data_IF_461110733936
#
_entry.id   IF_461110733936
#
_cell.length_a   1.000
_cell.length_b   1.000
_cell.length_c   1.000
_cell.angle_alpha   90.00
_cell.angle_beta   90.00
_cell.angle_gamma   90.00
#
_symmetry.space_group_name_H-M   'P 1'
#
loop_
_entity.id
_entity.type
_entity.pdbx_description
1 polymer ?
#
# COMPACT_ATOMS: atom_id res chain seq x y z
N UNK A 1 -35.43 12.22 -37.80
CA UNK A 1 -35.43 10.41 -37.75
C UNK A 1 -37.03 10.51 -37.56
N UNK A 2 -37.55 10.10 -38.13
CA UNK A 2 -38.94 9.46 -38.12
C UNK A 2 -39.41 8.59 -37.98
N UNK A 3 -40.20 7.68 -37.24
CA UNK A 3 -40.49 6.32 -36.50
C UNK A 3 -40.76 5.68 -37.38
N UNK A 4 -40.84 5.99 -38.93
CA UNK A 4 -41.13 5.17 -39.86
C UNK A 4 -39.81 4.24 -40.26
N UNK A 5 -38.60 4.57 -39.99
CA UNK A 5 -37.38 3.99 -40.24
C UNK A 5 -37.19 2.58 -39.73
N UNK A 6 -38.33 2.47 -38.49
CA UNK A 6 -37.92 1.15 -38.04
C UNK A 6 -38.79 -0.25 -38.47
N UNK A 7 -39.97 0.44 -39.44
CA UNK A 7 -40.75 -0.75 -39.97
C UNK A 7 -39.87 -1.00 -41.20
N UNK A 8 -38.36 -0.78 -41.31
CA UNK A 8 -37.58 -1.62 -42.54
C UNK A 8 -36.69 -2.35 -41.91
N UNK A 9 -36.83 -2.35 -40.91
CA UNK A 9 -36.23 -4.16 -40.08
C UNK A 9 -35.19 -3.55 -39.86
N UNK A 10 -34.50 -2.47 -39.42
CA UNK A 10 -32.87 -2.01 -39.23
C UNK A 10 -32.96 -2.35 -37.52
N UNK A 11 -32.59 -3.66 -36.76
CA UNK A 11 -32.57 -3.44 -35.57
C UNK A 11 -32.00 -2.42 -35.15
N UNK A 12 -30.85 -1.54 -35.48
CA UNK A 12 -29.89 -0.54 -34.93
C UNK A 12 -30.48 1.09 -34.98
N UNK A 13 -31.61 0.81 -35.91
CA UNK A 13 -31.95 2.32 -35.87
C UNK A 13 -32.36 2.66 -34.26
N UNK A 14 -32.98 2.07 -33.42
CA UNK A 14 -33.19 2.74 -32.68
C UNK A 14 -32.16 2.81 -31.22
N UNK A 15 -31.06 1.90 -31.06
CA UNK A 15 -30.17 2.28 -30.35
C UNK A 15 -28.95 3.71 -31.24
N UNK A 16 -28.67 3.57 -32.21
CA UNK A 16 -28.30 4.87 -32.95
C UNK A 16 -28.75 6.32 -32.76
N UNK A 17 -30.34 6.29 -32.83
CA UNK A 17 -31.36 7.31 -31.95
C UNK A 17 -30.87 7.75 -30.64
N UNK A 18 -31.03 6.55 -29.71
CA UNK A 18 -30.28 6.46 -28.48
C UNK A 18 -29.07 7.76 -28.57
N UNK A 19 -27.97 7.04 -29.13
CA UNK A 19 -26.54 7.50 -28.98
C UNK A 19 -27.00 9.09 -29.70
N UNK A 20 -27.27 9.12 -30.83
CA UNK A 20 -26.94 10.68 -31.48
C UNK A 20 -28.17 11.71 -30.01
N UNK A 21 -28.98 11.20 -29.49
CA UNK A 21 -29.98 11.92 -28.48
C UNK A 21 -28.66 11.95 -27.42
N UNK A 22 -28.16 10.91 -27.21
CA UNK A 22 -27.37 11.66 -25.81
C UNK A 22 -26.57 12.28 -26.11
N UNK A 23 -25.79 12.29 -26.98
CA UNK A 23 -24.89 13.58 -27.81
C UNK A 23 -25.15 14.92 -27.90
N UNK A 24 -26.60 14.84 -28.06
CA UNK A 24 -27.49 16.46 -28.20
C UNK A 24 -27.90 16.78 -26.87
N UNK A 25 -28.11 16.06 -25.83
CA UNK A 25 -28.68 16.59 -24.78
C UNK A 25 -27.11 16.78 -23.51
N UNK A 26 -26.41 16.04 -23.50
CA UNK A 26 -25.38 16.14 -23.11
C UNK A 26 -24.83 17.39 -22.59
N UNK A 27 -24.29 18.34 -23.54
CA UNK A 27 -24.21 20.00 -23.34
C UNK A 27 -25.36 20.80 -22.62
N UNK A 28 -26.74 20.36 -22.92
CA UNK A 28 -27.52 21.11 -22.11
C UNK A 28 -28.35 20.46 -21.12
N UNK A 29 -27.72 19.23 -20.31
CA UNK A 29 -28.07 18.63 -19.25
C UNK A 29 -28.79 19.62 -18.13
N UNK A 30 -28.26 20.31 -18.09
CA UNK A 30 -29.00 21.09 -16.68
C UNK A 30 -30.21 21.59 -17.22
N UNK A 31 -30.61 22.08 -17.96
CA UNK A 31 -32.21 22.72 -18.90
C UNK A 31 -32.73 21.99 -19.62
N UNK A 32 -32.41 20.03 -19.21
CA UNK A 32 -33.32 18.73 -19.46
C UNK A 32 -33.94 18.55 -18.59
N UNK A 33 -34.88 18.42 -18.38
CA UNK A 33 -36.26 17.63 -17.18
C UNK A 33 -35.08 16.88 -16.48
N UNK A 34 -35.16 16.50 -15.55
CA UNK A 34 -33.86 15.71 -14.15
C UNK A 34 -34.56 14.13 -14.92
N UNK A 35 -35.44 13.72 -14.98
CA UNK A 35 -36.20 12.41 -14.95
C UNK A 35 -34.93 11.93 -16.65
N UNK A 36 -35.20 12.42 -17.67
CA UNK A 36 -34.74 12.61 -18.95
C UNK A 36 -33.16 11.96 -18.50
N UNK A 37 -32.68 13.41 -17.64
CA UNK A 37 -31.39 12.88 -17.53
C UNK A 37 -30.80 12.08 -16.53
N UNK A 38 -31.85 11.35 -15.62
CA UNK A 38 -31.17 10.29 -14.83
C UNK A 38 -31.65 9.00 -15.22
N UNK A 39 -32.58 8.97 -16.81
CA UNK A 39 -32.78 8.07 -17.20
C UNK A 39 -31.70 7.42 -18.46
N UNK A 40 -30.60 8.14 -18.70
CA UNK A 40 -29.93 8.21 -19.96
C UNK A 40 -28.02 7.76 -19.14
N UNK A 41 -27.97 8.77 -18.33
CA UNK A 41 -26.80 8.30 -17.19
C UNK A 41 -26.46 8.15 -16.09
N UNK A 42 -25.46 7.98 -15.30
CA UNK A 42 -25.20 6.92 -14.19
C UNK A 42 -25.08 8.43 -12.94
N UNK A 43 -25.03 9.05 -13.20
CA UNK A 43 -24.84 10.24 -11.87
C UNK A 43 -26.31 11.45 -12.00
N UNK A 44 -26.71 11.55 -12.93
CA UNK A 44 -27.82 12.80 -12.98
C UNK A 44 -27.38 13.95 -13.64
N UNK A 45 -26.07 13.91 -13.97
CA UNK A 45 -25.72 15.91 -13.45
C UNK A 45 -24.73 16.23 -14.23
N UNK A 46 -23.47 15.20 -14.89
CA UNK A 46 -21.87 15.20 -15.70
C UNK A 46 -21.99 15.02 -17.04
N UNK A 47 -23.08 14.07 -17.27
CA UNK A 47 -23.16 12.74 -18.35
C UNK A 47 -22.14 12.41 -19.28
N UNK A 48 -21.44 12.26 -18.29
CA UNK A 48 -19.56 11.52 -18.29
C UNK A 48 -19.93 9.98 -18.22
N UNK A 49 -20.92 9.50 -17.34
CA UNK A 49 -20.78 8.27 -17.28
C UNK A 49 -22.24 8.11 -17.50
N UNK A 50 -22.24 7.33 -19.26
CA UNK A 50 -23.24 6.51 -19.80
C UNK A 50 -24.37 5.39 -18.91
N UNK A 51 -25.60 5.25 -18.88
CA UNK A 51 -26.27 4.10 -18.35
C UNK A 51 -26.34 3.07 -19.95
N UNK A 52 -26.28 1.34 -19.27
CA UNK A 52 -26.11 0.78 -20.60
C UNK A 52 -27.09 0.75 -21.18
N UNK A 53 -27.67 0.52 -22.43
CA UNK A 53 -28.90 0.25 -23.07
C UNK A 53 -29.34 -0.84 -23.13
N UNK A 54 -30.49 -1.11 -23.44
CA UNK A 54 -31.12 -2.36 -23.20
C UNK A 54 -31.04 -3.41 -24.66
N UNK A 55 -31.34 -4.23 -24.59
CA UNK A 55 -30.84 -5.35 -25.92
C UNK A 55 -31.77 -4.61 -26.80
N UNK A 56 -31.37 -4.82 -27.83
CA UNK A 56 -31.53 -4.02 -29.53
C UNK A 56 -33.42 -4.39 -29.79
N UNK A 57 -33.30 -5.77 -29.91
CA UNK A 57 -34.63 -5.98 -29.76
C UNK A 57 -36.25 -5.42 -28.42
N UNK A 58 -35.31 -5.34 -27.50
CA UNK A 58 -36.66 -4.33 -26.28
C UNK A 58 -36.49 -2.95 -26.77
N UNK A 59 -35.12 -2.47 -27.37
CA UNK A 59 -35.31 -1.00 -27.92
C UNK A 59 -35.95 -0.83 -29.14
N UNK A 60 -36.00 -2.04 -30.06
CA UNK A 60 -37.24 -1.52 -30.70
C UNK A 60 -38.95 -1.90 -30.52
N UNK A 61 -39.27 -2.37 -29.81
CA UNK A 61 -40.24 -2.73 -29.28
C UNK A 61 -40.58 -1.33 -28.52
N UNK A 62 -39.59 -0.35 -27.75
CA UNK A 62 -39.28 0.78 -26.64
C UNK A 62 -39.66 1.96 -27.57
N UNK A 63 -39.01 1.92 -28.99
CA UNK A 63 -39.45 2.55 -29.86
C UNK A 63 -40.82 3.08 -30.57
N UNK A 64 -41.28 1.60 -31.02
CA UNK A 64 -42.43 1.66 -31.68
C UNK A 64 -44.01 1.56 -30.55
N UNK A 65 -43.96 1.01 -29.38
CA UNK A 65 -44.87 1.44 -28.47
C UNK A 65 -44.50 2.55 -27.36
N UNK A 66 -43.79 3.36 -27.29
CA UNK A 66 -43.69 4.23 -26.88
C UNK A 66 -43.15 5.97 -27.69
N UNK A 67 -44.00 6.65 -27.84
CA UNK A 67 -43.07 8.11 -28.44
C UNK A 67 -41.75 8.24 -27.47
N UNK A 68 -41.38 8.98 -28.47
CA UNK A 68 -39.83 9.62 -28.04
C UNK A 68 -39.17 10.02 -26.96
N UNK A 69 -40.03 10.81 -26.01
CA UNK A 69 -40.13 10.81 -24.51
C UNK A 69 -40.50 9.71 -23.58
N UNK A 70 -40.95 8.31 -23.58
CA UNK A 70 -41.13 7.32 -23.50
C UNK A 70 -40.45 6.48 -23.72
N UNK A 71 -39.71 6.23 -25.04
CA UNK A 71 -38.45 5.67 -24.94
C UNK A 71 -37.30 5.95 -24.59
N UNK A 72 -36.77 7.33 -24.65
CA UNK A 72 -35.49 7.97 -23.98
C UNK A 72 -35.61 7.77 -22.08
N UNK A 73 -36.96 7.36 -21.46
CA UNK A 73 -37.44 7.27 -20.53
C UNK A 73 -36.50 5.85 -19.70
N UNK A 74 -36.95 4.87 -21.17
CA UNK A 74 -36.86 3.63 -20.78
C UNK A 74 -35.83 2.62 -21.75
N UNK A 75 -35.08 3.52 -22.57
CA UNK A 75 -33.93 2.85 -23.55
C UNK A 75 -32.90 1.94 -22.15
N UNK A 76 -32.18 2.89 -21.75
CA UNK A 76 -31.87 2.03 -20.77
C UNK A 76 -31.55 1.27 -19.25
N UNK A 77 -31.31 0.46 -18.97
CA UNK A 77 -31.51 -0.64 -18.35
C UNK A 77 -31.15 0.44 -16.76
N UNK A 78 -32.40 0.69 -16.19
CA UNK A 78 -32.46 1.68 -15.35
C UNK A 78 -31.52 1.10 -14.24
N UNK A 79 -30.68 1.67 -13.72
CA UNK A 79 -29.79 1.57 -12.56
C UNK A 79 -30.53 1.45 -11.40
N UNK A 80 -30.77 -0.40 -11.37
CA UNK A 80 -31.23 -0.93 -9.78
C UNK A 80 -30.75 0.52 -9.01
N UNK A 81 -31.96 0.83 -7.95
CA UNK A 81 -31.40 1.89 -6.73
C UNK A 81 -30.41 0.41 -6.24
N UNK A 82 -29.17 1.02 -5.92
CA UNK A 82 -28.11 -0.14 -5.61
C UNK A 82 -28.99 0.12 -3.94
N UNK A 83 -29.89 -0.98 -3.78
CA UNK A 83 -30.47 -1.08 -2.60
C UNK A 83 -29.27 -0.75 -1.11
N UNK A 84 -29.34 0.64 -1.08
CA UNK A 84 -28.39 1.19 0.01
C UNK A 84 -27.64 0.10 0.50
N UNK A 85 -26.83 -0.93 -0.42
CA UNK A 85 -25.86 -2.01 0.01
C UNK A 85 -25.26 -1.11 1.34
N UNK A 86 -25.88 -1.97 2.35
CA UNK A 86 -25.39 -1.59 3.50
C UNK A 86 -23.64 -1.39 3.76
N UNK A 87 -23.09 -0.90 4.16
CA UNK A 87 -21.46 -1.38 4.14
C UNK A 87 -21.24 -2.22 4.78
N UNK A 88 -21.86 -2.97 6.01
CA UNK A 88 -21.78 -3.79 6.29
C UNK A 88 -21.65 -5.11 4.81
N UNK A 89 -22.91 -5.37 3.55
CA UNK A 89 -22.86 -5.64 2.98
C UNK A 89 -21.55 -5.84 1.60
N UNK A 90 -21.38 -4.18 1.81
CA UNK A 90 -20.45 -4.06 0.65
C UNK A 90 -18.84 -4.60 1.51
N UNK A 91 -18.89 -4.40 2.90
CA UNK A 91 -17.61 -4.80 3.17
C UNK A 91 -18.00 -6.41 3.06
N UNK A 92 -18.75 -7.11 3.17
CA UNK A 92 -18.48 -8.63 2.97
C UNK A 92 -18.57 -9.25 1.90
N UNK A 93 -19.05 -8.56 0.14
CA UNK A 93 -18.78 -8.56 -1.08
C UNK A 93 -17.17 -8.16 -1.23
N UNK A 94 -16.69 -7.02 -0.66
CA UNK A 94 -15.64 -7.13 -0.67
C UNK A 94 -14.15 -8.16 -0.26
N UNK A 95 -14.53 -7.75 0.96
CA UNK A 95 -13.63 -9.47 1.55
C UNK A 95 -14.20 -10.84 0.81
N UNK A 96 -15.39 -11.19 0.36
CA UNK A 96 -15.49 -12.60 -0.62
C UNK A 96 -14.14 -12.84 -1.63
N UNK A 97 -14.55 -11.32 -2.32
CA UNK A 97 -13.68 -11.27 -3.92
C UNK A 97 -12.16 -10.93 -3.35
N UNK A 98 -11.92 -10.55 -2.59
CA UNK A 98 -10.40 -10.31 -2.05
C UNK A 98 -10.28 -11.90 -1.68
N UNK A 99 -10.54 -12.27 -0.74
CA UNK A 99 -10.73 -13.66 -0.47
C UNK A 99 -10.65 -14.79 -1.29
N UNK A 100 -11.29 -14.83 -2.63
CA UNK A 100 -11.54 -15.96 -3.18
C UNK A 100 -9.42 -16.28 -3.80
N UNK A 101 -9.68 -17.71 -3.78
CA UNK A 101 -8.35 -18.08 -4.58
C UNK A 101 -7.46 -17.06 -5.68
N UNK A 102 -6.26 -16.67 -5.16
CA UNK A 102 -5.46 -15.87 -5.68
C UNK A 102 -4.95 -17.07 -6.78
N UNK A 103 -5.39 -17.04 -8.37
CA UNK A 103 -5.03 -17.62 -9.94
C UNK A 103 -3.95 -17.05 -10.36
N UNK A 104 -2.49 -17.13 -10.25
CA UNK A 104 -1.68 -17.05 -10.99
C UNK A 104 0.18 -16.89 -10.43
N UNK A 105 0.53 -16.71 -10.75
CA UNK A 105 2.28 -16.68 -10.86
C UNK A 105 3.12 -15.77 -10.23
N UNK A 106 2.28 -14.51 -10.36
CA UNK A 106 2.80 -13.07 -9.50
C UNK A 106 3.40 -13.55 -7.91
N UNK A 107 2.84 -13.93 -6.88
CA UNK A 107 3.82 -14.63 -5.81
C UNK A 107 5.26 -15.28 -6.01
N UNK A 108 5.24 -16.52 -7.09
CA UNK A 108 6.35 -17.14 -7.05
C UNK A 108 7.29 -16.36 -8.52
N UNK A 109 6.64 -15.53 -9.18
CA UNK A 109 7.56 -14.77 -9.56
C UNK A 109 8.50 -13.57 -9.01
N UNK A 110 7.51 -12.67 -8.04
CA UNK A 110 8.10 -12.08 -6.66
C UNK A 110 9.39 -13.13 -6.00
N UNK A 111 9.38 -13.69 -4.91
CA UNK A 111 9.51 -14.69 -4.97
C UNK A 111 11.27 -15.06 -5.34
N UNK A 112 11.22 -15.45 -6.52
CA UNK A 112 11.86 -15.71 -7.58
C UNK A 112 12.92 -14.49 -7.91
N UNK A 113 12.13 -13.30 -8.09
CA UNK A 113 12.93 -12.07 -7.99
C UNK A 113 13.60 -11.12 -7.11
N UNK A 114 13.22 -11.69 -5.66
CA UNK A 114 14.16 -11.19 -4.93
C UNK A 114 15.70 -11.38 -4.71
N UNK A 115 15.89 -12.88 -4.68
CA UNK A 115 17.32 -12.90 -4.99
C UNK A 115 18.15 -12.30 -6.36
N UNK A 116 17.48 -11.75 -7.33
CA UNK A 116 17.80 -11.47 -8.54
C UNK A 116 18.42 -9.44 -7.80
N UNK A 117 16.93 -8.95 -7.12
CA UNK A 117 16.93 -8.10 -6.38
C UNK A 117 17.95 -8.00 -4.97
N UNK A 118 18.47 -8.50 -3.99
CA UNK A 118 19.45 -9.00 -3.93
C UNK A 118 21.09 -8.77 -4.02
N UNK A 119 20.63 -9.54 -5.01
CA UNK A 119 22.12 -9.23 -6.05
C UNK A 119 22.55 -8.37 -6.79
N UNK A 120 21.19 -7.29 -7.08
CA UNK A 120 21.47 -5.75 -7.30
C UNK A 120 21.29 -4.63 -6.44
N UNK A 121 21.29 -5.15 -5.28
CA UNK A 121 21.59 -4.10 -4.28
C UNK A 121 23.01 -3.84 -3.80
N UNK A 122 23.31 -2.66 -3.88
CA UNK A 122 24.23 -1.97 -3.67
C UNK A 122 24.43 -1.14 -2.52
N UNK A 123 24.58 -1.31 -1.27
CA UNK A 123 24.99 -0.34 0.09
C UNK A 123 25.32 0.59 0.01
N UNK A 124 26.18 1.43 -0.65
CA UNK A 124 26.40 2.77 -1.14
C UNK A 124 25.43 3.63 -1.93
N UNK A 125 24.75 2.85 -2.93
CA UNK A 125 24.03 3.54 -4.14
C UNK A 125 22.27 3.16 -3.80
N UNK A 126 21.74 2.71 -2.81
CA UNK A 126 20.76 2.24 -2.64
C UNK A 126 19.94 2.61 -1.05
N UNK A 127 18.93 3.31 -0.72
CA UNK A 127 19.01 3.71 0.84
C UNK A 127 18.03 2.47 1.50
N UNK A 128 18.54 1.71 1.31
CA UNK A 128 18.27 0.23 2.27
C UNK A 128 17.97 -0.93 1.18
N UNK A 129 17.44 -1.99 1.37
CA UNK A 129 17.04 -3.10 0.91
C UNK A 129 15.38 -2.87 0.75
N UNK A 130 15.16 -1.82 -0.39
CA UNK A 130 13.55 -1.06 0.12
C UNK A 130 13.07 -1.89 -1.98
N UNK A 131 12.19 -2.26 -1.95
CA UNK A 131 11.97 -2.55 -3.14
C UNK A 131 10.65 -1.72 -3.61
N UNK A 132 10.32 -1.17 -4.25
CA UNK A 132 9.48 0.42 -4.55
C UNK A 132 8.59 -0.34 -5.16
N UNK A 133 6.86 -0.50 -4.91
CA UNK A 133 5.95 -1.25 -6.01
C UNK A 133 5.22 0.06 -6.92
N UNK A 134 5.82 0.46 -7.84
CA UNK A 134 5.27 1.73 -8.52
C UNK A 134 3.98 0.82 -9.52
N UNK A 135 3.17 1.00 -9.67
CA UNK A 135 1.95 0.89 -10.06
C UNK A 135 0.60 1.26 -9.80
N UNK A 136 -0.21 1.44 -11.01
CA UNK A 136 -1.56 2.00 -10.59
C UNK A 136 -2.13 1.83 -9.68
N UNK A 137 -3.24 2.09 -9.45
CA UNK A 137 -4.45 1.89 -8.17
C UNK A 137 -5.10 0.16 -8.95
N UNK A 138 -5.32 -0.50 -8.09
CA UNK A 138 -6.52 -1.69 -8.96
C UNK A 138 -5.36 -3.12 -9.23
N UNK A 139 -4.01 -2.59 -9.46
CA UNK A 139 -3.00 -3.28 -10.44
C UNK A 139 -2.67 -4.68 -8.96
N UNK A 140 -3.60 -4.90 -7.86
CA UNK A 140 -3.27 -6.11 -7.07
C UNK A 140 -1.91 -5.85 -6.28
N UNK A 141 -1.08 -4.78 -6.08
CA UNK A 141 -0.40 -4.94 -5.00
C UNK A 141 -0.40 -5.18 -3.68
N UNK A 142 -1.35 -5.00 -3.00
CA UNK A 142 -2.40 -5.19 -2.26
C UNK A 142 -2.52 -7.08 -1.74
N UNK A 143 -2.65 -7.18 -3.05
CA UNK A 143 -2.92 -8.60 -3.23
C UNK A 143 -1.87 -8.95 -3.19
N UNK A 144 -0.76 -9.10 -3.89
CA UNK A 144 0.64 -9.36 -3.76
C UNK A 144 1.28 -9.75 -2.34
N UNK A 145 1.06 -8.56 -1.63
CA UNK A 145 1.36 -8.04 -0.01
C UNK A 145 0.74 -9.43 0.58
N UNK A 146 -0.70 -9.50 0.21
CA UNK A 146 -1.73 -10.41 0.45
C UNK A 146 -1.02 -11.34 -0.21
N UNK A 147 -1.14 -12.26 -0.80
CA UNK A 147 -0.48 -13.49 -1.31
C UNK A 147 1.05 -14.07 -0.63
N UNK A 148 1.93 -13.35 -0.40
CA UNK A 148 2.97 -13.31 -0.35
C UNK A 148 3.18 -13.48 2.03
N UNK A 149 1.93 -12.63 2.33
CA UNK A 149 1.85 -12.69 3.87
C UNK A 149 0.64 -14.10 3.70
N UNK A 150 0.25 -14.46 3.34
CA UNK A 150 -0.88 -15.84 3.18
C UNK A 150 -2.14 -14.64 3.32
N UNK A 151 -2.11 -13.18 4.02
CA UNK A 151 -2.83 -12.37 4.59
C UNK A 151 -3.75 -11.07 4.18
N UNK A 152 -4.68 -10.42 4.41
CA UNK A 152 -5.07 -9.38 3.67
C UNK A 152 -4.90 -7.95 3.87
N UNK A 153 -4.35 -6.76 2.92
CA UNK A 153 -5.06 -6.03 2.99
C UNK A 153 -5.99 -5.21 1.69
N UNK A 154 -7.10 -4.51 1.36
CA UNK A 154 -7.55 -3.80 0.86
C UNK A 154 -7.57 -2.28 1.44
N UNK A 155 -8.00 -1.84 -0.14
CA UNK A 155 -8.33 -0.46 -0.09
C UNK A 155 -9.46 -0.22 0.44
N UNK A 156 -9.40 0.79 1.63
CA UNK A 156 -10.79 1.52 2.42
C UNK A 156 -11.21 -0.04 3.61
N UNK A 157 -10.36 -0.75 3.27
CA UNK A 157 -10.70 -1.80 4.31
C UNK A 157 -9.26 -2.82 4.86
N UNK A 158 -8.25 -2.97 6.20
CA UNK A 158 -8.72 -2.54 6.95
C UNK A 158 -9.44 -1.17 7.90
N UNK A 159 -9.82 -0.66 8.57
CA UNK A 159 -9.91 0.69 9.10
C UNK A 159 -8.59 1.17 9.26
N UNK A 160 -8.63 2.12 8.57
CA UNK A 160 -7.47 3.08 9.02
C UNK A 160 -6.82 2.61 10.20
N UNK A 161 -5.56 2.49 10.89
CA UNK A 161 -4.78 2.29 12.11
C UNK A 161 -4.54 3.72 13.00
N UNK A 162 -5.90 4.46 13.18
CA UNK A 162 -5.90 5.28 13.65
C UNK A 162 -4.84 5.78 14.59
N UNK A 163 -4.79 5.24 15.35
CA UNK A 163 -3.41 5.53 16.63
C UNK A 163 -2.25 5.31 16.11
N UNK A 164 -1.72 4.57 15.09
CA UNK A 164 -0.53 4.77 14.61
C UNK A 164 -0.35 6.16 14.01
N UNK A 165 -1.45 6.50 13.23
CA UNK A 165 -1.69 8.14 11.80
C UNK A 165 -1.74 9.11 13.30
N UNK A 166 -2.32 8.64 14.71
CA UNK A 166 -2.13 9.67 15.22
C UNK A 166 -0.96 9.95 16.03
N UNK A 167 -0.34 9.40 16.02
CA UNK A 167 1.44 9.03 16.41
C UNK A 167 2.20 9.87 15.21
N UNK A 168 1.92 9.57 14.27
CA UNK A 168 2.98 10.42 12.99
C UNK A 168 2.56 11.57 13.01
N UNK A 169 1.27 11.89 13.28
CA UNK A 169 1.13 13.92 13.05
C UNK A 169 1.04 14.65 14.23
N UNK A 170 1.67 13.68 15.55
CA UNK A 170 1.97 14.66 16.56
C UNK A 170 2.60 15.66 16.23
N UNK A 171 3.04 17.01 16.50
CA UNK A 171 3.53 18.01 16.55
C UNK A 171 4.90 18.16 17.27
N UNK A 172 6.23 17.95 17.15
CA UNK A 172 7.43 18.55 18.13
C UNK A 172 8.65 17.19 18.20
N UNK A 173 7.79 15.83 17.86
CA UNK A 173 8.70 14.77 17.54
C UNK A 173 9.50 14.96 16.05
N UNK A 174 10.94 15.02 15.57
CA UNK A 174 11.50 14.54 14.55
C UNK A 174 11.20 12.99 13.91
N UNK A 175 11.07 13.42 12.60
CA UNK A 175 10.06 12.15 12.04
C UNK A 175 11.45 10.81 12.21
N UNK A 176 12.19 10.88 12.17
CA UNK A 176 13.69 9.92 12.28
C UNK A 176 13.42 8.78 13.59
N UNK A 177 12.98 9.88 14.76
CA UNK A 177 12.82 9.18 16.06
C UNK A 177 11.40 8.61 16.63
N UNK A 178 10.62 9.51 15.32
CA UNK A 178 9.26 8.40 15.41
C UNK A 178 9.18 7.53 14.93
N UNK A 179 9.99 7.49 13.43
CA UNK A 179 10.04 6.30 13.06
C UNK A 179 10.90 5.04 13.50
N UNK A 180 11.70 5.69 14.54
CA UNK A 180 12.88 4.61 15.26
C UNK A 180 11.81 3.91 16.68
N UNK A 181 11.33 4.76 17.26
CA UNK A 181 10.42 4.43 18.40
C UNK A 181 9.04 3.36 17.97
N UNK A 182 8.56 4.21 16.64
CA UNK A 182 7.35 3.09 16.66
C UNK A 182 7.87 1.44 15.81
N UNK A 183 9.17 1.38 15.26
CA UNK A 183 9.45 0.46 14.75
C UNK A 183 10.02 -0.57 15.68
N UNK A 184 10.43 0.24 16.99
CA UNK A 184 10.45 -0.57 17.98
C UNK A 184 9.53 -1.36 18.82
N UNK A 185 8.53 -0.33 19.08
CA UNK A 185 7.54 -0.86 19.39
C UNK A 185 6.36 -1.62 18.59
N UNK A 186 6.65 -1.80 17.47
CA UNK A 186 6.00 -2.32 16.86
C UNK A 186 6.69 -3.87 16.46
N UNK A 187 7.85 -3.98 16.35
CA UNK A 187 8.51 -5.33 16.94
C UNK A 187 8.60 -6.04 18.09
N UNK A 188 8.60 -5.19 19.58
CA UNK A 188 8.02 -5.79 20.61
C UNK A 188 6.85 -6.53 20.38
N UNK A 189 5.39 -5.57 20.29
CA UNK A 189 3.96 -5.92 20.10
C UNK A 189 4.12 -7.18 19.36
N UNK A 190 4.46 -7.13 18.09
CA UNK A 190 4.71 -8.61 17.83
C UNK A 190 5.39 -10.19 18.02
N UNK A 191 6.45 -9.42 18.85
CA UNK A 191 7.26 -10.65 19.31
C UNK A 191 6.40 -11.05 21.15
N UNK A 192 5.77 -9.64 21.61
CA UNK A 192 4.81 -10.66 22.18
C UNK A 192 4.14 -11.68 22.26
N UNK A 193 3.09 -10.86 20.75
CA UNK A 193 2.09 -11.38 20.07
C UNK A 193 2.63 -13.33 19.64
N UNK A 194 4.20 -13.41 18.98
CA UNK A 194 4.51 -14.75 18.86
C UNK A 194 4.92 -15.71 20.00
N UNK A 195 5.09 -14.85 21.12
CA UNK A 195 5.81 -15.99 22.31
C UNK A 195 4.93 -15.74 23.39
N UNK A 196 3.15 -15.31 23.23
CA UNK A 196 2.51 -15.58 23.99
C UNK A 196 2.11 -17.07 24.16
N UNK A 197 1.84 -17.70 25.47
CA UNK A 197 1.81 -19.31 25.89
C UNK A 197 0.65 -20.05 25.29
N UNK A 198 -0.21 -18.64 25.39
CA UNK A 198 -1.42 -19.18 24.39
C UNK A 198 -1.63 -19.91 23.26
N UNK A 199 -0.56 -19.13 22.46
CA UNK A 199 -0.11 -19.00 21.14
C UNK A 199 0.70 -20.14 20.84
N UNK A 200 1.50 -20.83 21.36
CA UNK A 200 2.49 -22.00 21.30
C UNK A 200 2.27 -22.93 20.47
N UNK A 201 1.27 -23.13 20.70
CA UNK A 201 0.67 -24.74 19.99
C UNK A 201 0.17 -24.85 18.70
N UNK A 202 0.09 -23.00 18.07
CA UNK A 202 -0.03 -22.35 17.01
C UNK A 202 0.55 -22.56 15.94
N UNK A 203 0.28 -22.94 14.20
CA UNK A 203 1.52 -22.58 13.48
C UNK A 203 2.13 -20.74 13.74
N UNK A 204 3.37 -20.65 13.26
CA UNK A 204 3.92 -19.18 13.73
C UNK A 204 3.01 -18.35 12.63
N UNK A 205 2.45 -18.73 11.30
CA UNK A 205 1.82 -17.57 10.61
C UNK A 205 0.52 -17.27 11.45
N UNK A 206 -0.15 -17.62 11.93
CA UNK A 206 -1.30 -18.28 12.92
C UNK A 206 -1.19 -17.36 13.98
N UNK A 207 -0.04 -16.96 14.65
CA UNK A 207 0.39 -16.31 15.99
C UNK A 207 0.23 -14.65 15.64
N UNK A 208 0.45 -14.48 14.41
CA UNK A 208 0.01 -13.30 14.37
C UNK A 208 -1.33 -12.73 14.13
N UNK A 209 -2.26 -14.01 14.00
CA UNK A 209 -3.56 -13.74 12.97
C UNK A 209 -4.65 -12.41 14.02
N UNK A 210 -3.81 -12.10 15.20
CA UNK A 210 -4.70 -10.47 15.51
C UNK A 210 -4.24 -9.15 14.92
N UNK A 211 -3.07 -9.34 14.03
CA UNK A 211 -2.72 -8.29 12.85
C UNK A 211 -3.10 -8.05 11.65
N UNK A 212 -4.20 -9.09 11.60
CA UNK A 212 -5.05 -9.25 10.46
C UNK A 212 -6.34 -8.79 10.67
N UNK A 213 -7.33 -8.12 9.86
CA UNK A 213 -8.05 -7.67 9.77
C UNK A 213 -9.40 -8.61 9.51
N UNK A 214 -10.27 -9.57 9.80
CA UNK A 214 -11.24 -10.45 9.82
C UNK A 214 -12.66 -9.32 10.05
N UNK A 215 -13.50 -9.72 9.07
CA UNK A 215 -14.86 -9.32 9.61
C UNK A 215 -15.63 -9.58 10.58
N UNK A 216 -15.02 -10.74 11.21
CA UNK A 216 -15.46 -11.48 12.81
C UNK A 216 -14.46 -10.78 13.94
N UNK A 217 -13.43 -9.90 13.61
CA UNK A 217 -12.60 -9.19 14.43
C UNK A 217 -11.94 -8.37 14.27
N UNK A 218 -12.48 -6.92 13.48
CA UNK A 218 -12.05 -6.00 12.75
C UNK A 218 -11.31 -5.06 14.32
N UNK A 219 -11.02 -5.03 15.37
CA UNK A 219 -10.70 -4.59 16.31
C UNK A 219 -9.61 -5.16 16.78
N UNK A 220 -9.38 -6.41 16.80
CA UNK A 220 -7.81 -6.85 17.21
C UNK A 220 -6.38 -5.97 16.50
N UNK A 221 -6.53 -6.15 15.64
CA UNK A 221 -5.65 -5.20 14.59
C UNK A 221 -5.49 -3.57 15.34
N UNK A 222 -6.19 -3.06 14.88
CA UNK A 222 -6.78 -1.40 15.90
C UNK A 222 -6.01 -1.70 17.25
N UNK A 223 -6.66 -2.43 17.90
CA UNK A 223 -5.96 -2.37 19.52
C UNK A 223 -4.30 -2.88 19.06
N UNK A 224 -3.86 -3.70 18.50
CA UNK A 224 -2.27 -3.80 18.46
C UNK A 224 -1.49 -2.45 18.19
N UNK A 225 -1.98 -2.16 17.28
CA UNK A 225 -1.57 -0.88 16.54
C UNK A 225 -1.69 0.52 17.91
N UNK A 226 -3.12 0.61 18.82
CA UNK A 226 -2.92 1.29 19.90
C UNK A 226 -1.69 1.05 20.66
N UNK A 227 -1.16 -0.44 21.03
CA UNK A 227 -0.38 -0.29 22.13
C UNK A 227 1.10 -0.11 21.16
N UNK A 228 1.36 -0.04 20.27
CA UNK A 228 2.26 0.20 19.11
C UNK A 228 2.61 1.58 19.38
N UNK A 229 1.27 1.96 19.49
CA UNK A 229 1.53 3.76 19.63
C UNK A 229 1.60 3.98 20.93
N UNK A 230 1.10 3.63 22.04
CA UNK A 230 1.23 3.76 23.36
C UNK A 230 3.11 3.31 23.78
N UNK A 231 3.67 2.22 23.39
CA UNK A 231 4.78 1.99 23.26
C UNK A 231 5.56 2.86 22.98
N UNK A 232 5.65 3.08 21.68
CA UNK A 232 6.41 4.31 20.91
C UNK A 232 6.27 5.48 21.44
N UNK A 233 5.41 6.38 21.80
CA UNK A 233 5.41 7.11 22.97
C UNK A 233 6.23 6.84 24.27
N UNK A 234 6.07 5.90 24.90
CA UNK A 234 6.86 5.28 26.05
C UNK A 234 8.90 5.21 25.47
N UNK A 235 8.69 4.58 24.62
CA UNK A 235 10.47 4.64 23.87
C UNK A 235 10.59 6.41 23.73
N UNK A 236 9.87 6.75 23.32
CA UNK A 236 10.52 8.15 22.91
C UNK A 236 10.35 9.03 24.58
N UNK A 237 9.89 9.44 25.46
CA UNK A 237 9.40 9.60 26.90
C UNK A 237 10.85 8.78 27.51
N UNK A 238 11.21 7.95 27.56
CA UNK A 238 12.35 7.25 28.11
C UNK A 238 13.54 7.53 27.72
N UNK A 239 13.77 7.60 26.85
CA UNK A 239 15.10 8.07 26.13
C UNK A 239 15.16 9.80 25.77
N UNK A 240 14.39 10.50 26.32
CA UNK A 240 14.19 11.68 25.70
C UNK A 240 15.27 12.71 26.33
N UNK A 241 15.91 12.08 27.30
CA UNK A 241 17.16 12.86 27.56
C UNK A 241 18.48 12.26 26.57
N UNK A 242 18.51 11.31 26.47
CA UNK A 242 19.63 11.02 25.49
C UNK A 242 19.23 11.35 24.16
N UNK A 243 18.35 10.92 23.38
CA UNK A 243 17.97 11.89 22.13
C UNK A 243 18.05 13.63 22.44
N UNK A 244 17.44 14.41 22.71
CA UNK A 244 17.67 15.80 23.37
C UNK A 244 19.02 16.16 23.65
N UNK A 245 20.10 15.42 24.31
CA UNK A 245 21.56 15.88 24.13
C UNK A 245 22.33 15.87 22.73
N UNK A 246 22.06 14.45 22.71
CA UNK A 246 22.74 13.71 21.34
C UNK A 246 22.47 13.79 20.54
N UNK A 247 21.47 14.40 19.91
CA UNK A 247 20.77 14.95 18.54
C UNK A 247 21.82 15.94 17.89
N UNK A 248 22.78 16.76 18.52
CA UNK A 248 23.63 17.58 18.21
C UNK A 248 25.10 17.98 18.61
N UNK A 249 25.57 17.00 17.76
CA UNK A 249 27.14 16.54 17.91
C UNK A 249 27.82 17.78 17.13
N UNK A 250 27.18 18.09 16.37
CA UNK A 250 28.00 19.73 15.70
C UNK A 250 27.97 21.04 16.90
N UNK A 251 27.47 21.04 17.93
CA UNK A 251 27.50 22.61 18.89
C UNK A 251 28.73 22.81 18.87
N UNK A 252 29.74 23.31 17.86
CA UNK A 252 31.07 23.99 18.45
C UNK A 252 32.13 23.70 17.17
N UNK A 253 31.71 22.99 16.06
CA UNK A 253 32.61 22.65 15.12
C UNK A 253 32.88 23.97 14.22
N UNK A 254 33.73 24.39 13.79
CA UNK A 254 34.11 25.23 12.68
C UNK A 254 34.68 24.78 11.69
N UNK A 255 33.64 24.92 10.68
CA UNK A 255 33.85 24.16 9.26
C UNK A 255 34.41 25.14 8.62
N UNK A 256 35.52 25.18 7.11
CA UNK A 256 35.87 25.46 6.69
C UNK A 256 35.51 25.82 5.16
N UNK A 257 34.37 24.92 4.74
CA UNK A 257 33.69 24.84 3.61
C UNK A 257 32.59 24.38 3.76
N UNK A 258 31.73 24.65 2.57
CA UNK A 258 30.14 24.14 2.79
C UNK A 258 30.46 22.55 1.84
N UNK A 259 31.50 22.12 1.65
CA UNK A 259 31.49 20.51 0.74
C UNK A 259 31.81 20.11 2.46
N UNK A 260 32.83 20.43 3.47
CA UNK A 260 33.03 20.15 4.56
C UNK A 260 32.09 19.79 5.35
N UNK A 261 31.38 20.78 5.64
CA UNK A 261 29.81 21.41 6.62
C UNK A 261 28.72 19.77 5.99
N UNK A 262 28.79 19.84 4.61
CA UNK A 262 27.68 18.98 3.93
C UNK A 262 28.24 17.50 4.35
N UNK A 263 29.94 17.19 4.23
CA UNK A 263 30.17 16.02 4.81
C UNK A 263 30.16 15.67 6.30
N UNK A 264 30.78 16.75 6.75
CA UNK A 264 30.53 16.25 8.48
C UNK A 264 29.08 15.63 8.98
N UNK A 265 28.30 16.73 8.33
CA UNK A 265 26.78 16.94 8.79
C UNK A 265 25.97 15.16 7.93
N UNK A 266 26.52 14.97 6.97
CA UNK A 266 25.95 13.41 6.70
C UNK A 266 26.83 12.78 7.68
N UNK A 267 27.67 12.47 7.87
CA UNK A 267 28.29 11.78 9.00
C UNK A 267 28.00 11.69 10.18
N UNK A 268 27.56 12.99 11.02
CA UNK A 268 27.16 12.72 12.25
C UNK A 268 25.73 12.85 11.99
N UNK A 269 24.88 12.90 11.20
CA UNK A 269 23.26 12.40 10.83
C UNK A 269 23.29 10.94 10.48
N UNK A 270 24.18 10.04 10.28
CA UNK A 270 24.44 8.95 9.93
C UNK A 270 24.78 7.89 11.31
N UNK A 271 25.75 8.67 12.03
CA UNK A 271 25.86 8.32 13.13
C UNK A 271 24.54 8.41 14.45
N UNK A 272 23.90 9.61 14.10
CA UNK A 272 22.86 9.86 14.83
C UNK A 272 21.34 8.45 14.80
N UNK A 273 21.53 8.17 13.36
CA UNK A 273 20.25 7.28 13.08
C UNK A 273 21.05 6.12 13.47
N UNK A 274 22.46 5.64 13.46
CA UNK A 274 23.14 4.35 13.91
C UNK A 274 22.70 4.39 15.56
N UNK A 275 22.93 5.65 16.40
CA UNK A 275 22.54 5.67 18.07
C UNK A 275 20.76 5.42 18.29
N UNK A 276 19.64 5.95 17.18
CA UNK A 276 18.90 6.02 17.47
C UNK A 276 18.26 4.49 17.05
N UNK A 277 18.21 3.51 16.32
CA UNK A 277 18.59 2.52 15.78
C UNK A 277 18.71 1.39 16.76
N UNK A 278 19.86 1.46 17.31
CA UNK A 278 20.84 0.49 18.23
C UNK A 278 20.06 0.69 19.98
N UNK A 279 19.68 2.02 19.77
CA UNK A 279 18.61 2.47 21.44
C UNK A 279 17.57 1.91 20.96
N UNK A 280 16.21 2.59 20.08
CA UNK A 280 15.01 2.19 20.40
C UNK A 280 14.56 0.92 19.51
N UNK A 281 15.16 0.64 18.20
CA UNK A 281 14.50 -0.61 17.44
C UNK A 281 15.66 -2.27 17.35
N UNK A 282 16.98 -1.95 17.49
CA UNK A 282 18.06 -3.13 17.68
C UNK A 282 17.26 -4.29 18.88
N UNK A 283 17.22 -3.89 20.07
CA UNK A 283 16.75 -5.05 20.94
C UNK A 283 15.48 -5.75 20.76
N UNK A 284 14.22 -4.92 20.23
CA UNK A 284 13.18 -5.60 19.92
C UNK A 284 13.29 -6.54 18.79
N UNK A 285 14.34 -5.94 17.45
CA UNK A 285 14.35 -6.84 16.68
C UNK A 285 15.13 -8.21 16.67
N UNK A 286 16.13 -7.92 17.52
CA UNK A 286 16.87 -8.98 18.26
C UNK A 286 15.95 -10.15 19.06
N UNK A 287 15.07 -9.65 19.46
CA UNK A 287 14.24 -10.32 20.31
C UNK A 287 12.97 -11.34 19.77
N UNK A 288 12.27 -10.45 18.48
CA UNK A 288 11.73 -10.83 17.36
C UNK A 288 12.24 -11.99 16.72
N UNK A 289 13.63 -11.51 16.17
CA UNK A 289 14.46 -12.20 15.42
C UNK A 289 14.74 -13.74 16.14
N UNK A 290 14.86 -13.76 17.16
CA UNK A 290 15.22 -15.51 17.91
C UNK A 290 13.80 -15.69 17.63
N UNK A 291 12.94 -15.44 18.47
CA UNK A 291 11.62 -16.04 18.15
C UNK A 291 10.94 -16.67 16.92
N UNK A 292 11.33 -15.94 15.59
CA UNK A 292 11.21 -16.35 14.45
C UNK A 292 11.93 -17.45 14.15
N UNK A 293 13.46 -17.28 14.60
CA UNK A 293 14.28 -18.09 14.06
C UNK A 293 13.88 -19.87 15.41
N UNK A 294 13.84 -19.33 16.29
CA UNK A 294 13.00 -20.93 16.90
C UNK A 294 12.16 -21.29 16.33
N UNK A 295 11.04 -20.84 15.17
CA UNK A 295 10.32 -21.44 14.58
C UNK A 295 10.83 -21.74 13.07
N UNK A 296 11.88 -21.58 13.08
CA UNK A 296 12.45 -22.04 11.56
C UNK A 296 11.95 -21.15 10.70
N UNK A 297 11.75 -19.99 11.10
CA UNK A 297 11.46 -18.75 10.08
C UNK A 297 12.41 -18.05 9.69
N UNK A 298 13.08 -17.34 8.73
CA UNK A 298 14.06 -16.94 8.27
C UNK A 298 14.15 -15.64 7.85
N UNK A 299 12.98 -15.55 7.06
CA UNK A 299 12.37 -14.43 6.20
C UNK A 299 11.96 -13.61 6.83
N UNK A 300 11.44 -12.49 6.88
CA UNK A 300 10.24 -11.81 7.23
C UNK A 300 10.19 -10.21 6.43
N UNK A 301 9.06 -9.89 5.81
CA UNK A 301 8.67 -8.86 5.11
C UNK A 301 7.90 -7.83 6.00
N UNK A 302 8.37 -6.72 5.86
CA UNK A 302 7.59 -5.47 6.12
C UNK A 302 7.07 -4.54 4.78
N UNK A 303 5.44 -4.66 4.69
CA UNK A 303 4.91 -4.09 3.83
C UNK A 303 4.54 -2.65 4.16
N UNK A 304 4.76 -1.65 4.13
CA UNK A 304 4.25 -0.25 4.40
C UNK A 304 3.12 0.62 3.33
N UNK A 305 2.64 0.31 2.92
CA UNK A 305 1.34 0.96 2.51
C UNK A 305 0.98 2.65 2.44
N UNK A 306 0.64 3.36 1.54
CA UNK A 306 0.46 4.73 1.79
C UNK A 306 1.16 6.05 2.54
N UNK A 307 2.81 5.36 2.43
CA UNK A 307 3.73 6.19 2.76
C UNK A 307 3.47 7.70 2.40
N UNK A 308 2.69 8.15 1.33
CA UNK A 308 2.71 9.72 1.25
C UNK A 308 1.70 10.00 1.99
N UNK A 309 1.19 9.44 2.62
CA UNK A 309 0.25 10.23 3.94
C UNK A 309 1.20 10.99 4.60
N UNK A 310 2.69 9.87 5.07
CA UNK A 310 3.25 10.71 6.06
C UNK A 310 3.89 11.93 5.40
N UNK A 311 3.89 11.99 4.07
CA UNK A 311 4.22 13.58 3.27
C UNK A 311 3.12 14.64 3.47
N UNK A 312 3.11 15.25 4.76
CA UNK A 312 2.47 16.09 4.84
C UNK A 312 2.75 16.93 4.35
N UNK A 313 2.59 17.63 3.34
CA UNK A 313 2.71 18.82 2.48
C UNK A 313 4.37 19.02 1.77
N UNK A 314 4.53 18.87 0.49
CA UNK A 314 5.81 18.89 -0.61
C UNK A 314 6.35 20.44 -0.77
N UNK A 315 6.23 21.33 -0.02
CA UNK A 315 6.67 22.65 -0.69
C UNK A 315 8.18 22.98 -0.01
N UNK A 316 8.81 22.07 -0.17
CA UNK A 316 10.41 22.84 0.01
C UNK A 316 10.96 21.35 -0.75
N UNK A 317 11.85 21.81 -2.08
CA UNK A 317 12.41 21.02 -2.68
C UNK A 317 13.89 21.09 -2.40
N UNK A 318 14.23 20.68 -1.46
CA UNK A 318 16.09 21.13 -0.75
C UNK A 318 16.42 19.80 -0.49
N UNK A 319 17.63 19.85 -0.11
CA UNK A 319 18.01 18.93 0.93
C UNK A 319 18.10 19.28 2.28
N UNK A 320 16.92 18.62 2.79
CA UNK A 320 16.54 19.00 4.26
C UNK A 320 16.85 17.71 5.43
N UNK A 321 17.53 18.17 6.38
CA UNK A 321 17.79 17.70 7.31
C UNK A 321 16.38 17.06 7.59
N UNK A 322 16.59 16.43 9.11
CA UNK A 322 15.64 15.67 10.33
C UNK A 322 14.16 16.70 9.71
N UNK A 323 13.45 16.52 9.22
CA UNK A 323 11.76 17.41 9.49
C UNK A 323 11.39 17.21 11.14
N UNK A 324 10.32 18.46 11.37
CA UNK A 324 9.90 17.79 12.66
C UNK A 324 8.83 17.05 12.37
N UNK A 325 8.12 15.76 11.80
CA UNK A 325 7.51 15.31 11.25
C UNK A 325 8.22 14.07 10.58
N UNK A 326 7.31 13.23 10.54
CA UNK A 326 7.59 11.83 9.99
C UNK A 326 7.37 11.71 8.46
N UNK A 327 8.13 11.29 7.80
CA UNK A 327 7.89 10.94 6.56
C UNK A 327 8.38 9.80 6.43
N UNK A 328 8.63 9.26 4.50
CA UNK A 328 9.26 7.63 4.12
C UNK A 328 10.77 8.49 3.67
N UNK A 329 11.06 9.37 3.75
CA UNK A 329 12.45 9.44 4.17
C UNK A 329 13.22 9.16 5.08
N UNK A 330 12.42 9.77 6.48
CA UNK A 330 12.97 9.63 7.52
C UNK A 330 12.97 8.12 8.21
N UNK A 331 11.67 7.17 7.85
CA UNK A 331 11.37 5.25 7.92
C UNK A 331 12.28 5.01 7.32
N UNK A 332 13.01 5.53 5.86
CA UNK A 332 14.02 4.76 4.79
C UNK A 332 15.43 5.51 5.15
N UNK A 333 15.68 6.25 6.08
CA UNK A 333 16.82 6.51 6.69
C UNK A 333 17.22 5.41 8.21
N UNK A 334 16.10 5.17 8.56
CA UNK A 334 16.20 4.54 9.98
C UNK A 334 16.83 3.34 9.35
N UNK A 335 15.88 2.38 8.20
CA UNK A 335 15.52 1.03 8.14
C UNK A 335 16.92 1.07 7.39
N UNK A 336 17.70 1.87 6.61
CA UNK A 336 19.26 1.98 6.26
C UNK A 336 20.16 1.68 7.10
N UNK A 337 19.71 1.83 8.29
CA UNK A 337 20.84 1.75 9.53
C UNK A 337 20.66 0.02 9.64
N UNK A 338 19.75 -0.93 9.30
CA UNK A 338 20.10 -2.13 9.39
C UNK A 338 20.94 -2.44 8.39
N UNK A 339 21.41 -2.17 7.32
CA UNK A 339 22.38 -2.79 6.87
C UNK A 339 23.82 -3.26 7.06
N UNK A 340 24.09 -2.18 8.50
CA UNK A 340 25.33 -2.13 8.88
C UNK A 340 25.53 -2.92 10.31
N UNK A 341 23.89 -3.08 10.52
CA UNK A 341 23.77 -4.21 11.47
C UNK A 341 24.03 -5.28 11.18
N UNK A 342 25.01 -6.64 12.01
CA UNK A 342 25.11 -8.16 11.80
C UNK A 342 23.53 -8.53 13.14
N UNK A 343 23.00 -8.96 12.32
CA UNK A 343 21.96 -9.71 13.82
C UNK A 343 22.88 -11.41 13.83
N UNK A 344 23.88 -11.38 15.13
CA UNK A 344 24.70 -12.65 14.79
C UNK A 344 23.51 -14.01 15.55
N UNK A 345 22.43 -13.97 15.60
CA UNK A 345 21.82 -15.16 15.97
C UNK A 345 20.70 -15.41 15.24
N UNK A 346 20.69 -14.30 13.97
CA UNK A 346 19.65 -14.68 12.87
C UNK A 346 20.16 -14.30 11.86
N UNK A 347 20.00 -15.36 10.38
CA UNK A 347 20.45 -15.07 9.37
C UNK A 347 19.76 -13.86 8.39
N UNK A 348 18.75 -13.15 9.30
CA UNK A 348 17.82 -11.78 9.11
C UNK A 348 19.09 -10.99 7.62
N UNK A 349 19.49 -11.17 6.60
CA UNK A 349 19.61 -10.41 5.66
C UNK A 349 18.27 -9.20 5.59
N UNK A 350 18.31 -8.29 5.31
CA UNK A 350 17.37 -6.95 5.81
C UNK A 350 16.19 -6.69 4.67
N UNK A 351 15.16 -6.80 5.76
CA UNK A 351 13.72 -5.96 5.30
C UNK A 351 13.81 -5.24 4.12
N UNK A 352 13.29 -5.93 2.99
CA UNK A 352 12.38 -6.04 1.69
C UNK A 352 10.86 -4.89 2.20
N UNK A 353 11.01 -3.51 1.92
CA UNK A 353 9.93 -2.83 2.07
C UNK A 353 9.29 -2.01 0.70
N UNK A 354 8.10 -2.76 0.69
CA UNK A 354 7.16 -2.93 -0.22
C UNK A 354 6.40 -1.07 0.33
N UNK A 355 6.82 -0.41 -0.83
CA UNK A 355 5.73 1.20 -1.21
C UNK A 355 4.81 0.85 -1.67
N UNK A 356 3.70 0.35 -1.66
CA UNK A 356 2.28 0.55 -2.67
C UNK A 356 1.95 2.01 -2.76
N UNK A 357 1.74 2.68 -3.88
CA UNK A 357 0.76 3.96 -4.00
C UNK A 357 -0.97 3.45 -4.30
N UNK A 358 -1.11 4.16 -3.23
CA UNK A 358 -2.83 4.38 -3.47
C UNK A 358 -3.65 3.36 -2.55
N UNK A 359 -4.44 3.72 -1.53
CA UNK A 359 -5.29 3.41 -0.30
C UNK A 359 -4.82 2.47 0.73
N UNK A 360 -5.42 3.08 1.72
CA UNK A 360 -4.91 2.92 3.34
C UNK A 360 -4.57 1.38 3.66
N UNK A 361 -3.67 1.47 4.26
CA UNK A 361 -3.56 0.48 5.40
C UNK A 361 -1.77 0.57 6.30
N UNK A 362 -1.18 0.37 7.44
CA UNK A 362 -0.27 0.92 8.29
C UNK A 362 0.72 -0.93 8.05
N UNK A 363 1.50 -0.51 8.64
CA UNK A 363 2.66 -2.25 8.79
C UNK A 363 1.42 -3.31 8.10
N UNK A 364 1.31 -4.18 7.64
CA UNK A 364 1.28 -6.09 7.71
C UNK A 364 2.73 -6.54 8.19
N UNK A 365 3.19 -7.41 9.38
CA UNK A 365 3.54 -8.12 9.04
C UNK A 365 3.54 -9.37 7.90
N UNK A 366 4.32 -9.47 7.39
CA UNK A 366 4.48 -10.66 6.07
C UNK A 366 5.43 -11.34 6.53
N UNK A 367 4.70 -12.57 7.45
CA UNK A 367 5.59 -14.00 7.68
C UNK A 367 5.66 -14.88 6.48
N UNK A 368 6.51 -14.99 6.15
CA UNK A 368 6.72 -16.05 4.83
C UNK A 368 7.73 -17.21 5.39
N UNK A 369 7.41 -18.24 6.10
CA UNK A 369 8.10 -19.38 6.18
C UNK A 369 8.93 -19.88 5.02
N UNK A 370 9.63 -19.91 4.36
CA UNK A 370 10.65 -20.39 3.07
C UNK A 370 10.65 -21.35 4.29
N UNK A 371 10.43 -22.99 3.40
CA UNK A 371 10.44 -24.40 3.62
C UNK A 371 11.56 -24.43 3.02
N UNK A 372 13.29 -24.64 3.56
CA UNK A 372 14.50 -25.22 2.84
C UNK A 372 14.28 -26.10 1.28
N UNK A 373 13.00 -27.03 1.34
CA UNK A 373 13.04 -28.50 0.24
C UNK A 373 12.98 -27.52 -1.08
N UNK A 374 12.49 -25.98 -1.57
CA UNK A 374 12.14 -25.13 -2.42
C UNK A 374 13.55 -25.07 -3.25
N UNK A 375 14.54 -24.89 -2.67
CA UNK A 375 15.79 -24.13 -3.17
C UNK A 375 16.31 -25.20 -4.24
N UNK A 376 16.23 -26.69 -4.10
CA UNK A 376 16.81 -27.95 -5.13
C UNK A 376 16.33 -28.08 -6.42
N UNK A 377 15.62 -27.28 -7.13
CA UNK A 377 14.94 -27.12 -8.64
C UNK A 377 15.01 -25.85 -8.71
N UNK A 378 15.95 -25.28 -9.61
CA UNK A 378 16.55 -25.79 -11.15
C UNK A 378 17.68 -25.11 -12.32
N UNK A 379 18.56 -26.31 -12.68
CA UNK A 379 19.28 -25.66 -13.53
C UNK A 379 18.40 -26.04 -14.81
N UNK A 380 19.17 -24.58 -15.98
CA UNK A 380 18.77 -24.77 -17.10
C UNK A 380 17.92 -23.96 -17.67
N UNK A 381 18.25 -22.97 -18.33
CA UNK A 381 17.69 -22.18 -19.68
C UNK A 381 18.46 -21.37 -19.60
N UNK A 382 19.30 -21.34 -21.01
CA UNK A 382 19.77 -20.20 -22.33
C UNK A 382 18.92 -19.47 -23.10
N UNK A 383 18.87 -18.49 -22.89
CA UNK A 383 18.67 -17.57 -23.58
C UNK A 383 19.01 -15.82 -23.74
N UNK A 384 20.22 -15.35 -24.02
CA UNK A 384 20.41 -15.31 -25.52
C UNK A 384 19.67 -13.69 -26.02
N UNK A 385 20.39 -13.11 -25.15
CA UNK A 385 19.98 -11.20 -25.86
C UNK A 385 20.60 -10.48 -25.91
N UNK A 386 21.40 -9.85 -26.95
CA UNK A 386 22.61 -9.47 -27.10
C UNK A 386 23.07 -7.93 -26.69
N UNK A 387 24.11 -7.44 -26.64
CA UNK A 387 24.86 -6.72 -26.36
C UNK A 387 24.63 -5.29 -26.36
N UNK A 388 23.76 -5.27 -27.12
CA UNK A 388 23.53 -3.68 -28.38
C UNK A 388 22.65 -2.70 -27.95
N UNK A 389 21.67 -3.03 -27.20
CA UNK A 389 20.50 -2.22 -26.76
C UNK A 389 20.98 -1.35 -25.26
N UNK A 390 22.13 -1.64 -24.69
CA UNK A 390 22.35 -0.93 -23.37
C UNK A 390 23.61 0.15 -23.45
N UNK A 391 23.77 0.51 -25.01
CA UNK A 391 24.61 1.84 -24.99
C UNK A 391 24.43 3.25 -25.23
N UNK A 392 22.60 3.15 -25.31
CA UNK A 392 22.06 4.80 -25.70
C UNK A 392 21.34 5.02 -24.67
N UNK A 393 21.92 4.90 -23.33
CA UNK A 393 20.77 5.99 -22.09
C UNK A 393 22.42 5.97 -21.40
N UNK A 394 23.08 6.58 -21.43
CA UNK A 394 24.08 6.87 -20.59
C UNK A 394 24.94 8.38 -21.27
N UNK A 395 24.14 8.86 -21.96
CA UNK A 395 24.88 10.46 -23.01
C UNK A 395 23.21 11.27 -22.96
N UNK A 396 23.41 11.90 -21.48
CA UNK A 396 22.40 13.39 -21.29
C UNK A 396 23.03 13.55 -19.79
#
# INVERSE_FOLDING_TARGET
MDAAAAEKGDLRAPFEFLEVSRMRIAPHARDIPQPIVNALWQDGMSAKLKLDPRPDVELCELMAKKGTLGFLLAACIPRKPTALVSNADKFEHLDATFNETYIGDAVTNFMNALTQYDRMYKPLNHYGRIIPFVQSSGTGKSRLVKELGRHEPMSGWPPNDTAAHEFFIDPGMPGEEMAAAFLGAWARVAFEDIAAPEQSSKPIVDRLDGWRVTVKNPEARAERFSRVADLARQFLQENDKIIFTDRRPDRGQHWKSMTEIQKGYIKSLHRWHEQLFSLLVKPHFEDLGKALAMCNVHEFFFAFDECAQLNVRPNSSGLQGPKERMSVIALARILKVSDTLSFPESPFGPFSLIPTSLCFILPHPVLIPLIPDLVKATRIFRCGLSSDSIKRCLDV
#
